data_IF_569117746276
#
_entry.id   IF_569117746276
#
_cell.length_a   1.000
_cell.length_b   1.000
_cell.length_c   1.000
_cell.angle_alpha   90.00
_cell.angle_beta   90.00
_cell.angle_gamma   90.00
#
_symmetry.space_group_name_H-M   'P 1'
#
loop_
_entity.id
_entity.type
_entity.pdbx_description
1 polymer ?
#
# COMPACT_ATOMS: atom_id res chain seq x y z
N UNK A 1 0.97 -17.72 -19.21
CA UNK A 1 -0.77 -17.62 -19.92
C UNK A 1 -1.07 -16.93 -17.93
N UNK A 2 -1.27 -15.97 -17.74
CA UNK A 2 -1.53 -15.83 -16.43
C UNK A 2 -3.05 -16.64 -16.17
N UNK A 3 -3.63 -17.44 -15.02
CA UNK A 3 -4.86 -18.10 -15.04
C UNK A 3 -5.96 -17.00 -14.73
N UNK A 4 -6.27 -15.64 -14.28
CA UNK A 4 -6.98 -14.84 -14.63
C UNK A 4 -7.51 -14.07 -15.83
N UNK A 5 -6.70 -14.30 -17.17
CA UNK A 5 -7.12 -13.88 -18.61
C UNK A 5 -8.27 -14.87 -19.19
N UNK A 6 -8.60 -15.95 -18.25
CA UNK A 6 -9.29 -16.76 -19.04
C UNK A 6 -11.04 -16.29 -18.46
N UNK A 7 -11.25 -16.00 -17.78
CA UNK A 7 -12.72 -15.09 -17.53
C UNK A 7 -13.06 -13.93 -17.83
N UNK A 8 -12.21 -13.23 -18.73
CA UNK A 8 -13.27 -12.22 -19.24
C UNK A 8 -12.91 -11.55 -20.57
N UNK A 9 -13.99 -12.51 -21.39
CA UNK A 9 -14.12 -12.32 -22.79
C UNK A 9 -14.37 -10.48 -22.91
N UNK A 10 -14.73 -9.71 -22.17
CA UNK A 10 -15.20 -8.46 -22.14
C UNK A 10 -14.14 -7.25 -21.79
N UNK A 11 -13.05 -7.87 -21.83
CA UNK A 11 -12.36 -6.59 -22.06
C UNK A 11 -12.51 -5.89 -23.52
N UNK A 12 -12.22 -4.50 -23.58
CA UNK A 12 -11.96 -4.02 -24.82
C UNK A 12 -10.77 -4.15 -25.88
N UNK A 13 -10.53 -5.30 -26.82
CA UNK A 13 -9.25 -5.36 -27.64
C UNK A 13 -7.91 -4.83 -27.38
N UNK A 14 -8.17 -3.58 -27.40
CA UNK A 14 -7.09 -2.63 -27.62
C UNK A 14 -6.19 -2.43 -26.29
N UNK A 15 -7.21 -2.91 -25.14
CA UNK A 15 -6.13 -2.94 -23.86
C UNK A 15 -5.17 -4.10 -23.87
N UNK A 16 -5.35 -4.82 -24.63
CA UNK A 16 -3.88 -6.55 -24.66
C UNK A 16 -3.68 -6.76 -26.29
N UNK A 17 -4.20 -6.23 -26.93
CA UNK A 17 -3.47 -6.23 -28.42
C UNK A 17 -2.02 -6.42 -28.70
N UNK A 18 -1.23 -6.21 -28.04
CA UNK A 18 0.04 -5.64 -27.54
C UNK A 18 0.90 -6.30 -26.05
N UNK A 19 1.88 -6.36 -25.69
CA UNK A 19 2.53 -6.66 -24.71
C UNK A 19 2.46 -5.24 -23.98
N UNK A 20 3.04 -4.52 -24.90
CA UNK A 20 3.76 -2.95 -24.43
C UNK A 20 2.65 -2.31 -23.62
N UNK A 21 1.09 -2.66 -25.09
CA UNK A 21 0.25 -1.96 -24.29
C UNK A 21 -0.97 -2.33 -23.23
N UNK A 22 -0.64 -4.04 -23.18
CA UNK A 22 -1.14 -4.04 -21.79
C UNK A 22 -0.55 -3.51 -20.82
N UNK A 23 0.56 -3.37 -20.59
CA UNK A 23 1.39 -2.69 -19.44
C UNK A 23 0.91 -1.03 -19.26
N UNK A 24 1.20 -0.72 -20.54
CA UNK A 24 0.62 0.97 -20.46
C UNK A 24 -0.74 1.05 -20.01
N UNK A 25 -1.73 0.08 -20.40
CA UNK A 25 -3.23 0.24 -19.82
C UNK A 25 -3.16 -0.44 -18.79
N UNK A 26 -2.56 -1.15 -17.84
CA UNK A 26 -2.01 -1.21 -15.99
C UNK A 26 -1.36 -0.05 -15.42
N UNK A 27 -1.18 1.09 -16.01
CA UNK A 27 -0.60 2.16 -15.40
C UNK A 27 -1.50 3.45 -15.67
N UNK A 28 -1.98 3.56 -16.82
CA UNK A 28 -2.61 4.78 -16.63
C UNK A 28 -4.18 4.68 -17.38
N UNK A 29 -4.52 3.33 -17.58
CA UNK A 29 -6.10 3.36 -17.87
C UNK A 29 -6.70 1.87 -17.17
N UNK A 30 -6.25 1.39 -15.56
CA UNK A 30 -6.81 0.33 -15.11
C UNK A 30 -8.19 0.04 -15.27
N UNK A 31 -8.98 1.35 -15.13
CA UNK A 31 -10.55 1.21 -14.89
C UNK A 31 -11.60 0.88 -15.98
N UNK A 32 -10.53 1.88 -17.16
CA UNK A 32 -11.25 1.39 -18.52
C UNK A 32 -11.11 0.17 -19.33
N UNK A 33 -9.56 -0.68 -18.57
CA UNK A 33 -9.56 -1.73 -19.11
C UNK A 33 -9.76 -3.03 -18.03
N UNK A 34 -10.41 -2.62 -17.37
CA UNK A 34 -10.58 -3.62 -16.53
C UNK A 34 -9.72 -4.52 -15.33
N UNK A 35 -8.37 -3.57 -15.73
CA UNK A 35 -7.17 -4.09 -15.32
C UNK A 35 -6.64 -3.44 -13.58
N UNK A 36 -7.85 -2.98 -12.89
CA UNK A 36 -7.90 -2.94 -11.04
C UNK A 36 -7.28 -4.44 -10.56
N UNK A 37 -7.62 -5.43 -10.70
CA UNK A 37 -7.66 -6.22 -10.11
C UNK A 37 -5.63 -6.49 -10.16
N UNK A 38 -5.26 -6.66 -11.66
CA UNK A 38 -3.75 -6.29 -11.40
C UNK A 38 -3.03 -5.68 -11.50
N UNK A 39 -3.73 -4.65 -10.69
CA UNK A 39 -3.05 -3.27 -10.30
C UNK A 39 -2.14 -3.47 -8.63
N UNK A 40 -0.99 -2.70 -8.34
CA UNK A 40 -0.70 -3.46 -7.12
C UNK A 40 -1.91 -3.26 -5.86
N UNK A 41 -1.96 -1.92 -5.99
CA UNK A 41 -3.45 -1.57 -5.18
C UNK A 41 -4.12 -2.74 -4.87
N UNK A 42 -4.89 -3.68 -5.99
CA UNK A 42 -6.03 -4.68 -5.69
C UNK A 42 -5.14 -6.35 -5.55
N UNK A 43 -3.99 -6.23 -5.89
CA UNK A 43 -3.30 -7.06 -6.37
C UNK A 43 -2.80 -8.07 -5.61
N UNK A 44 -3.51 -8.28 -4.38
CA UNK A 44 -3.26 -8.92 -2.97
C UNK A 44 -4.50 -10.35 -2.73
N UNK A 45 -3.89 -11.06 -1.19
CA UNK A 45 -5.05 -11.75 -1.04
C UNK A 45 -5.72 -11.06 0.47
N UNK A 46 -7.37 -11.46 0.22
CA UNK A 46 -7.88 -11.14 1.34
C UNK A 46 -7.70 -12.12 2.42
N UNK A 47 -7.82 -12.00 3.71
CA UNK A 47 -7.40 -12.42 5.03
C UNK A 47 -8.70 -13.32 5.30
N UNK A 48 -8.82 -14.55 5.19
CA UNK A 48 -10.11 -15.83 4.78
C UNK A 48 -10.31 -15.89 6.45
N UNK A 49 -9.69 -15.37 7.10
CA UNK A 49 -10.36 -15.63 8.50
C UNK A 49 -10.96 -14.28 8.97
N UNK A 50 -11.18 -13.29 8.08
CA UNK A 50 -11.40 -11.87 8.47
C UNK A 50 -13.04 -12.07 8.81
N UNK A 51 -13.46 -11.46 10.33
CA UNK A 51 -14.54 -11.89 10.74
C UNK A 51 -15.86 -10.85 10.37
N UNK A 52 -15.33 -10.05 9.22
CA UNK A 52 -16.36 -9.39 8.17
C UNK A 52 -16.01 -10.72 6.39
N UNK A 53 -16.91 -10.85 5.82
CA UNK A 53 -16.95 -11.16 4.84
C UNK A 53 -16.47 -10.40 3.77
N UNK A 54 -15.26 -10.34 3.12
CA UNK A 54 -14.60 -9.16 2.20
C UNK A 54 -15.72 -9.43 0.78
N UNK A 55 -16.73 -9.79 0.89
CA UNK A 55 -17.64 -9.82 -0.64
C UNK A 55 -18.71 -8.45 0.02
N UNK A 56 -18.88 -8.18 1.26
CA UNK A 56 -19.72 -7.29 1.43
C UNK A 56 -19.24 -6.34 1.45
N UNK A 57 -17.84 -5.81 1.24
CA UNK A 57 -17.50 -4.60 1.93
C UNK A 57 -18.02 -3.84 0.21
N UNK A 58 -18.52 -2.52 0.35
CA UNK A 58 -19.06 -1.58 0.01
C UNK A 58 -18.05 -0.41 -0.63
N UNK A 59 -18.12 0.48 -1.39
CA UNK A 59 -16.96 1.72 -1.63
C UNK A 59 -17.45 2.66 -0.69
N UNK A 60 -18.53 3.01 0.09
CA UNK A 60 -18.80 3.56 1.17
C UNK A 60 -17.52 3.19 2.37
N UNK A 61 -18.18 2.20 2.43
CA UNK A 61 -16.98 1.19 3.37
C UNK A 61 -15.49 1.58 3.46
N UNK A 62 -15.05 1.43 2.41
CA UNK A 62 -13.59 1.74 2.08
C UNK A 62 -13.47 2.85 2.07
N UNK A 63 -14.20 3.87 2.02
CA UNK A 63 -14.01 5.38 1.99
C UNK A 63 -13.80 5.63 3.99
N UNK A 64 -14.58 5.36 4.90
CA UNK A 64 -14.61 5.56 6.39
C UNK A 64 -13.70 5.29 6.99
N UNK A 65 -12.76 6.22 7.44
CA UNK A 65 -12.11 6.25 8.27
C UNK A 65 -11.50 5.27 9.19
N UNK A 66 -12.71 4.82 10.12
CA UNK A 66 -12.69 4.21 11.52
C UNK A 66 -12.23 2.66 10.64
N UNK A 67 -12.91 2.14 9.55
CA UNK A 67 -13.08 0.86 8.58
C UNK A 67 -11.89 0.76 8.30
N UNK A 68 -10.87 2.16 7.93
CA UNK A 68 -9.91 1.71 7.03
C UNK A 68 -9.03 0.68 7.63
N UNK A 69 -8.28 0.99 9.16
CA UNK A 69 -7.30 -0.04 9.46
C UNK A 69 -8.01 -1.63 9.30
N UNK A 70 -9.35 -1.76 9.55
CA UNK A 70 -9.87 -3.11 9.51
C UNK A 70 -9.41 -3.86 8.28
N UNK A 71 -10.00 -3.17 7.29
CA UNK A 71 -10.15 -3.43 5.60
C UNK A 71 -8.89 -3.50 4.92
N UNK A 72 -7.49 -2.92 5.85
CA UNK A 72 -6.46 -2.50 5.15
C UNK A 72 -6.02 -4.12 5.77
N UNK A 73 -6.05 -4.40 7.30
CA UNK A 73 -5.73 -5.98 7.37
C UNK A 73 -6.10 -7.20 6.48
N UNK A 74 -7.76 -6.75 6.67
CA UNK A 74 -8.40 -8.23 6.52
C UNK A 74 -8.94 -7.98 4.99
N UNK A 75 -9.68 -6.94 4.47
CA UNK A 75 -9.53 -7.02 3.09
C UNK A 75 -9.34 -6.11 1.96
N UNK A 76 -7.82 -5.83 1.78
CA UNK A 76 -7.04 -4.86 1.58
C UNK A 76 -7.31 -5.46 -0.54
N UNK A 77 -7.94 -6.37 -0.88
CA UNK A 77 -8.27 -6.74 -2.31
C UNK A 77 -9.14 -5.97 -3.06
N UNK A 78 -10.49 -5.49 -1.87
CA UNK A 78 -11.52 -5.16 -1.95
C UNK A 78 -11.55 -3.70 -2.08
N UNK A 79 -11.41 -3.33 -1.29
CA UNK A 79 -10.56 -1.37 -1.09
C UNK A 79 -9.59 -0.59 -1.98
N UNK A 80 -8.54 -1.91 -2.83
CA UNK A 80 -7.41 -1.23 -3.39
C UNK A 80 -6.37 -0.77 -2.19
N UNK A 81 -5.97 -1.25 -0.71
CA UNK A 81 -4.68 -1.11 0.37
C UNK A 81 -4.11 -2.58 -0.12
N UNK A 82 -4.02 -2.85 -1.20
CA UNK A 82 -3.08 -4.09 -1.00
C UNK A 82 -1.35 -3.54 -0.88
N UNK A 83 -1.39 -1.97 -1.05
CA UNK A 83 0.13 -1.28 -0.88
C UNK A 83 -0.34 -1.03 0.97
N UNK A 84 -0.60 -0.72 1.52
CA UNK A 84 -0.99 -0.11 2.91
C UNK A 84 -1.21 -1.87 3.71
N UNK A 85 -1.41 -2.86 3.47
CA UNK A 85 -1.31 -4.14 3.84
C UNK A 85 0.33 -4.26 4.60
N UNK A 86 1.16 -3.60 3.88
CA UNK A 86 2.43 -3.81 3.64
C UNK A 86 3.18 -2.89 4.46
N UNK A 87 2.51 -2.11 5.22
CA UNK A 87 2.82 -1.36 6.79
C UNK A 87 2.23 -1.86 8.06
N UNK A 88 3.06 -3.20 8.37
CA UNK A 88 3.04 -3.13 9.57
C UNK A 88 3.42 -2.10 10.34
N UNK A 89 3.41 -1.89 11.91
CA UNK A 89 3.12 -0.87 12.68
C UNK A 89 5.23 -0.16 12.09
N UNK A 90 4.64 1.26 11.38
CA UNK A 90 6.15 1.45 11.28
C UNK A 90 5.94 2.47 9.97
N UNK A 91 5.35 3.60 10.06
CA UNK A 91 4.84 4.55 9.13
C UNK A 91 5.95 5.18 8.67
N UNK A 92 6.47 5.09 7.32
CA UNK A 92 7.42 5.83 6.70
C UNK A 92 6.98 5.58 4.87
N UNK A 93 6.34 6.52 4.10
CA UNK A 93 6.16 6.70 3.12
C UNK A 93 7.49 6.13 2.50
N UNK A 94 7.70 5.44 1.40
CA UNK A 94 8.55 5.06 0.27
C UNK A 94 9.04 6.59 -0.50
N UNK A 95 10.44 6.62 -0.33
CA UNK A 95 10.80 7.59 -1.98
C UNK A 95 10.34 8.74 -1.84
N UNK A 96 11.32 9.60 -1.03
CA UNK A 96 11.56 11.04 -1.82
C UNK A 96 12.60 11.76 -0.21
N UNK A 97 13.70 11.63 -0.55
CA UNK A 97 14.38 12.38 -0.30
C UNK A 97 13.88 12.44 2.00
N UNK A 98 14.61 12.07 3.06
CA UNK A 98 15.04 12.06 4.01
C UNK A 98 15.99 13.29 4.15
N UNK A 99 15.42 14.22 5.51
CA UNK A 99 16.59 15.09 5.64
C UNK A 99 17.54 14.60 6.18
N UNK A 100 19.17 15.43 6.06
CA UNK A 100 19.99 14.45 6.23
C UNK A 100 19.84 14.75 8.21
N UNK A 101 20.39 13.52 8.74
CA UNK A 101 20.08 13.06 10.24
C UNK A 101 21.19 14.38 10.82
N UNK A 102 20.44 15.07 11.81
CA UNK A 102 21.45 15.28 13.21
C UNK A 102 22.91 14.85 13.46
N UNK A 103 23.81 16.04 13.99
CA UNK A 103 25.39 15.48 14.01
C UNK A 103 24.53 14.52 15.30
N UNK A 104 23.88 14.79 16.53
CA UNK A 104 24.08 14.36 17.39
C UNK A 104 23.25 13.40 17.66
N UNK A 105 22.45 12.79 16.22
CA UNK A 105 21.71 11.06 16.38
C UNK A 105 22.41 9.93 16.79
N UNK A 106 24.03 9.77 16.78
CA UNK A 106 25.23 8.76 17.21
C UNK A 106 24.55 8.76 18.67
N UNK A 107 24.11 9.89 19.71
CA UNK A 107 24.33 9.77 20.89
C UNK A 107 22.82 9.89 21.15
N UNK A 108 21.55 10.50 20.63
CA UNK A 108 20.55 10.60 20.44
C UNK A 108 19.96 8.67 20.67
N UNK A 109 20.05 8.19 18.94
CA UNK A 109 19.54 6.89 19.37
C UNK A 109 20.81 5.77 20.32
N UNK A 110 21.52 6.04 20.80
CA UNK A 110 22.46 5.46 22.27
C UNK A 110 21.53 5.51 23.57
N UNK A 111 20.68 6.95 23.34
CA UNK A 111 20.13 7.12 24.13
C UNK A 111 18.35 6.86 24.29
N UNK A 112 18.18 6.26 23.42
CA UNK A 112 16.34 5.12 23.09
C UNK A 112 15.81 6.32 21.84
N UNK A 113 16.28 7.19 21.51
CA UNK A 113 15.45 8.55 20.71
C UNK A 113 14.50 8.00 19.82
N UNK A 114 14.84 6.36 18.96
CA UNK A 114 13.90 6.10 17.74
C UNK A 114 12.76 5.12 18.96
N UNK A 115 13.70 4.74 20.07
CA UNK A 115 12.11 4.02 21.06
C UNK A 115 11.70 4.94 22.00
N UNK A 116 11.36 5.96 21.76
CA UNK A 116 11.28 6.84 22.92
C UNK A 116 9.69 7.36 22.53
N UNK A 117 8.87 7.32 23.42
CA UNK A 117 7.65 7.64 22.99
C UNK A 117 7.01 8.79 23.09
N UNK A 118 8.12 9.71 23.60
CA UNK A 118 8.07 11.31 24.05
C UNK A 118 7.92 12.07 22.26
N UNK A 119 8.76 11.49 21.61
CA UNK A 119 8.33 12.13 19.89
C UNK A 119 7.79 11.08 19.56
N UNK A 120 6.80 12.27 18.11
CA UNK A 120 6.34 11.66 17.13
C UNK A 120 7.60 10.53 16.28
N UNK A 121 6.54 9.59 15.40
CA UNK A 121 7.15 8.96 14.15
C UNK A 121 7.29 10.22 13.37
N UNK A 122 7.11 11.24 12.91
CA UNK A 122 7.46 12.14 12.06
C UNK A 122 8.28 12.97 12.24
N UNK A 123 9.17 13.71 13.93
CA UNK A 123 9.83 14.40 14.25
C UNK A 123 11.09 13.14 14.27
N UNK A 124 10.83 11.61 14.45
CA UNK A 124 11.84 10.47 14.68
C UNK A 124 12.34 10.95 13.02
N UNK A 125 11.86 10.70 12.41
CA UNK A 125 12.18 10.51 10.54
C UNK A 125 12.59 11.98 10.46
N UNK A 126 12.09 13.02 10.61
CA UNK A 126 12.75 14.76 10.47
C UNK A 126 14.60 14.84 10.94
N UNK A 127 14.25 14.26 12.74
CA UNK A 127 15.73 14.44 13.00
C UNK A 127 16.77 13.34 12.91
N UNK A 128 16.42 11.76 13.02
CA UNK A 128 17.55 10.92 12.76
C UNK A 128 16.81 10.11 11.86
N UNK A 129 16.36 9.98 11.07
CA UNK A 129 15.72 9.68 9.88
C UNK A 129 16.56 8.59 9.28
N UNK A 130 17.27 8.43 8.97
CA UNK A 130 18.63 7.32 8.73
C UNK A 130 19.01 6.51 9.78
N UNK A 131 19.48 7.11 10.92
CA UNK A 131 19.90 6.13 12.05
C UNK A 131 19.22 5.54 12.40
N UNK A 132 17.70 6.02 12.81
CA UNK A 132 16.50 5.34 13.35
C UNK A 132 16.00 4.19 12.39
N UNK A 133 16.50 4.16 11.21
CA UNK A 133 16.01 3.28 10.03
C UNK A 133 14.48 3.83 9.42
N UNK A 134 14.07 4.81 9.62
CA UNK A 134 12.63 5.04 9.36
C UNK A 134 12.46 6.11 7.68
N UNK A 135 13.41 5.69 7.02
CA UNK A 135 14.03 5.58 6.00
C UNK A 135 15.57 5.42 5.84
#
# INVERSE_FOLDING_TARGET
>A
MFPYDQANNDRAGICFKKPTQKQFALETCPKTCRFCCLTPRFNCQDNVASPYPCQLVTKELCQLKEMRDFLVKNCPSKCGFCQENGKEEGGGEEGKDCPADNKNCVDWVKNGFCDSTFYTLAQKKQTCGHACKLC
#
